data_IF_096982327486
#
_entry.id   IF_096982327486
#
_cell.length_a   1.000
_cell.length_b   1.000
_cell.length_c   1.000
_cell.angle_alpha   90.00
_cell.angle_beta   90.00
_cell.angle_gamma   90.00
#
_symmetry.space_group_name_H-M   'P 1'
#
loop_
_entity.id
_entity.type
_entity.pdbx_description
1 polymer ?
#
# COMPACT_ATOMS: atom_id res chain seq x y z
N UNK A 1 5.97 7.73 4.15
CA UNK A 1 5.37 8.99 4.86
C UNK A 1 3.96 8.86 5.03
N UNK A 2 2.57 8.40 4.04
CA UNK A 2 1.51 8.46 4.19
C UNK A 2 1.26 7.38 5.64
N UNK A 3 1.76 6.46 5.56
CA UNK A 3 1.39 5.73 6.45
C UNK A 3 1.80 6.34 8.21
N UNK A 4 2.95 6.89 8.61
CA UNK A 4 2.98 8.13 9.62
C UNK A 4 1.70 9.20 10.02
N UNK A 5 1.80 10.13 8.45
CA UNK A 5 0.66 10.75 8.65
C UNK A 5 -0.76 9.97 9.23
N UNK A 6 -1.13 8.77 8.12
CA UNK A 6 -2.19 7.94 8.94
C UNK A 6 -2.32 7.81 10.23
N UNK A 7 -1.44 7.85 10.82
CA UNK A 7 -1.22 7.47 12.38
C UNK A 7 -1.19 7.84 13.53
N UNK A 8 -0.47 9.22 13.01
CA UNK A 8 -0.29 10.18 13.85
C UNK A 8 -1.57 11.48 14.24
N UNK A 9 -1.58 11.98 12.54
CA UNK A 9 -2.35 13.21 12.55
C UNK A 9 -3.51 12.90 12.16
N UNK A 10 -4.21 11.31 11.71
CA UNK A 10 -5.31 10.75 11.25
C UNK A 10 -6.02 9.80 12.36
N UNK A 11 -5.62 8.74 13.19
CA UNK A 11 -6.10 7.39 13.58
C UNK A 11 -5.68 8.71 14.99
N UNK A 12 -4.50 8.71 15.81
CA UNK A 12 -3.99 9.68 16.99
C UNK A 12 -4.66 11.14 17.46
N UNK A 13 -4.59 11.95 16.33
CA UNK A 13 -5.57 13.05 16.58
C UNK A 13 -6.64 13.37 16.60
N UNK A 14 -7.10 12.66 15.27
CA UNK A 14 -8.84 13.13 14.85
C UNK A 14 -10.00 12.35 15.16
N UNK A 15 -8.99 10.83 15.22
CA UNK A 15 -10.13 10.29 16.08
C UNK A 15 -9.43 9.49 17.55
N UNK A 16 -8.40 9.88 18.28
CA UNK A 16 -8.41 10.05 19.57
C UNK A 16 -8.00 8.32 19.86
N UNK A 17 -7.26 7.20 18.91
CA UNK A 17 -7.09 5.94 18.89
C UNK A 17 -8.30 5.31 18.63
N UNK A 18 -9.66 6.28 18.72
CA UNK A 18 -10.62 4.74 18.70
C UNK A 18 -11.22 4.29 16.90
N UNK A 19 -11.24 3.12 16.87
CA UNK A 19 -11.17 1.96 16.19
C UNK A 19 -12.22 1.35 15.38
N UNK A 20 -13.34 1.78 16.35
CA UNK A 20 -14.55 1.70 15.89
C UNK A 20 -15.26 2.53 15.17
N UNK A 21 -14.79 3.89 14.89
CA UNK A 21 -14.79 5.28 13.96
C UNK A 21 -14.04 4.64 12.88
N UNK A 22 -13.50 3.90 12.89
CA UNK A 22 -12.53 3.44 11.40
C UNK A 22 -13.55 2.13 11.17
N UNK A 23 -13.82 1.25 12.06
CA UNK A 23 -14.84 0.38 11.45
C UNK A 23 -15.56 0.04 10.53
N UNK A 24 -15.65 -0.53 9.19
CA UNK A 24 -16.57 -0.15 7.88
C UNK A 24 -15.65 0.16 6.93
N UNK A 25 -16.76 1.71 5.68
CA UNK A 25 -16.48 1.89 4.78
C UNK A 25 -14.91 2.53 4.50
N UNK A 26 -14.24 3.04 5.78
CA UNK A 26 -13.10 4.21 6.10
C UNK A 26 -12.03 2.89 6.21
N UNK A 27 -11.87 2.26 7.09
CA UNK A 27 -10.88 1.03 6.63
C UNK A 27 -10.57 0.38 5.26
N UNK A 28 -11.77 0.35 4.90
CA UNK A 28 -11.41 -0.32 3.67
C UNK A 28 -11.28 0.69 2.23
N UNK A 29 -11.44 1.79 2.87
CA UNK A 29 -10.35 3.33 1.91
C UNK A 29 -9.04 3.20 2.19
N UNK A 30 -8.61 2.88 3.32
CA UNK A 30 -7.57 3.02 3.80
C UNK A 30 -6.37 1.89 3.21
N UNK A 31 -7.27 0.74 3.59
CA UNK A 31 -6.38 -0.31 2.58
C UNK A 31 -6.25 -0.49 1.21
N UNK A 32 -7.11 -0.10 0.37
CA UNK A 32 -7.28 0.22 -1.01
C UNK A 32 -6.14 1.32 -1.18
N UNK A 33 -6.15 2.68 -0.92
CA UNK A 33 -5.02 3.58 -0.74
C UNK A 33 -3.95 2.86 -0.32
N UNK A 34 -3.60 2.41 0.46
CA UNK A 34 -1.90 1.45 0.87
C UNK A 34 -1.84 0.27 -0.46
N UNK A 35 -2.74 -0.35 -1.31
CA UNK A 35 -2.47 -1.26 -2.16
C UNK A 35 -2.23 -0.11 -3.62
N UNK A 36 -3.15 0.85 -3.57
CA UNK A 36 -2.63 1.72 -4.89
C UNK A 36 -1.62 2.14 -4.85
N UNK A 37 -0.96 3.05 -3.26
CA UNK A 37 0.19 3.32 -3.43
C UNK A 37 1.62 2.68 -3.98
N UNK A 38 1.21 1.16 -2.95
CA UNK A 38 2.28 -0.03 -3.32
C UNK A 38 2.45 -0.35 -4.76
N UNK A 39 1.03 -0.41 -5.58
CA UNK A 39 1.33 -1.00 -6.73
C UNK A 39 1.73 0.33 -7.62
N UNK A 40 1.47 1.58 -7.22
CA UNK A 40 2.13 2.88 -7.83
C UNK A 40 3.78 2.74 -7.77
N UNK A 41 4.19 2.83 -6.52
CA UNK A 41 5.81 2.81 -6.53
C UNK A 41 6.17 1.32 -7.28
N UNK A 42 5.49 0.03 -7.30
CA UNK A 42 6.29 -1.17 -8.27
C UNK A 42 5.94 -0.70 -9.39
N UNK A 43 5.22 -0.06 -10.46
CA UNK A 43 5.24 0.27 -11.79
C UNK A 43 6.09 1.37 -11.89
N UNK A 44 6.32 2.27 -11.27
CA UNK A 44 7.71 2.99 -11.23
C UNK A 44 8.63 2.38 -11.80
N UNK A 45 9.15 1.48 -10.36
CA UNK A 45 10.10 0.33 -10.29
C UNK A 45 10.06 -0.55 -11.89
N UNK A 46 9.22 -1.02 -12.20
CA UNK A 46 9.45 -1.21 -13.29
C UNK A 46 9.43 -0.84 -14.56
N UNK A 47 9.30 0.34 -14.40
CA UNK A 47 9.18 1.36 -15.56
C UNK A 47 11.05 1.47 -15.47
N UNK A 48 11.49 1.71 -14.19
CA UNK A 48 13.02 1.74 -13.90
C UNK A 48 14.01 1.05 -14.83
N UNK A 49 13.63 -0.52 -14.04
CA UNK A 49 13.90 -1.62 -14.61
C UNK A 49 14.01 -1.79 -15.89
N UNK A 50 12.63 -1.73 -16.23
CA UNK A 50 12.26 -1.45 -18.48
C UNK A 50 13.37 -0.38 -19.57
N UNK A 51 13.54 0.40 -18.85
CA UNK A 51 14.82 1.38 -18.93
C UNK A 51 15.90 1.27 -19.02
N UNK A 52 16.62 0.29 -17.87
CA UNK A 52 17.61 -0.52 -17.87
C UNK A 52 17.44 -1.99 -18.51
N UNK A 53 16.78 -2.02 -19.45
CA UNK A 53 17.17 -3.44 -19.84
C UNK A 53 16.70 -4.44 -19.20
N UNK A 54 16.43 -4.46 -17.95
CA UNK A 54 16.22 -5.54 -17.27
C UNK A 54 15.36 -6.45 -17.67
N UNK A 55 15.00 -7.41 -18.06
CA UNK A 55 14.03 -8.49 -17.89
C UNK A 55 13.37 -8.89 -17.01
N UNK A 56 12.59 -8.56 -16.44
CA UNK A 56 11.82 -9.34 -15.34
C UNK A 56 11.28 -10.81 -15.39
N UNK A 57 12.55 -11.78 -15.11
CA UNK A 57 11.85 -13.60 -15.33
C UNK A 57 11.18 -13.75 -14.04
N UNK A 58 10.24 -13.48 -14.19
CA UNK A 58 8.92 -13.87 -13.18
C UNK A 58 8.97 -15.26 -13.14
N UNK A 59 10.08 -15.80 -12.51
CA UNK A 59 9.52 -17.45 -11.75
C UNK A 59 8.38 -17.47 -11.39
N UNK A 60 7.54 -18.18 -11.65
CA UNK A 60 6.49 -18.97 -11.14
C UNK A 60 7.16 -19.87 -10.02
N UNK A 61 7.18 -19.71 -8.89
CA UNK A 61 7.61 -20.64 -7.74
C UNK A 61 6.60 -20.51 -6.96
N UNK A 62 5.51 -21.40 -6.49
CA UNK A 62 5.01 -22.37 -6.09
C UNK A 62 3.69 -21.31 -4.91
N UNK A 63 2.77 -21.88 -4.85
CA UNK A 63 1.28 -21.62 -3.88
C UNK A 63 1.20 -23.26 -4.32
N UNK A 64 1.47 -24.68 -4.00
CA UNK A 64 0.94 -25.57 -4.01
C UNK A 64 0.78 -25.68 -2.33
N UNK A 65 -0.25 -25.40 -1.41
CA UNK A 65 -0.87 -26.01 -0.48
C UNK A 65 -2.04 -25.75 0.13
#
# INVERSE_FOLDING_TARGET
>A
DFSRYFVLDVFEKAFSGDRARLAGQQLNLIRNTCEFLYRLAQDKENQERKAQGIRDDASEDDDAS
#
